data_IF_438628511696
#
_entry.id   IF_438628511696
#
_cell.length_a   1.000
_cell.length_b   1.000
_cell.length_c   1.000
_cell.angle_alpha   90.00
_cell.angle_beta   90.00
_cell.angle_gamma   90.00
#
_symmetry.space_group_name_H-M   'P 1'
#
loop_
_entity.id
_entity.type
_entity.pdbx_description
1 polymer ?
#
# COMPACT_ATOMS: atom_id res chain seq x y z
N UNK A 1 -10.77 10.27 8.67
CA UNK A 1 -9.43 9.84 8.35
C UNK A 1 -8.90 10.64 7.00
N UNK A 2 -7.59 11.22 7.29
CA UNK A 2 -6.90 11.35 5.85
C UNK A 2 -5.85 10.95 5.42
N UNK A 3 -5.88 10.79 4.11
CA UNK A 3 -4.70 9.80 2.88
C UNK A 3 -3.79 11.02 3.00
N UNK A 4 -2.20 9.89 2.96
CA UNK A 4 -1.07 10.68 2.78
C UNK A 4 -1.03 11.55 1.81
N UNK A 5 -1.91 11.21 0.40
CA UNK A 5 -1.88 12.01 -0.41
C UNK A 5 -2.37 13.14 -0.10
N UNK A 6 -3.64 13.31 0.19
CA UNK A 6 -4.55 14.57 0.44
C UNK A 6 -3.22 15.19 1.64
N UNK A 7 -2.69 14.84 2.07
CA UNK A 7 -1.63 15.78 3.06
C UNK A 7 -0.27 16.25 1.94
N UNK A 8 -0.16 15.56 0.74
CA UNK A 8 0.44 16.10 -0.03
C UNK A 8 0.49 16.84 -0.72
N UNK A 9 -1.09 16.98 -1.45
CA UNK A 9 -1.90 17.80 -2.13
C UNK A 9 -2.12 19.65 -1.57
N UNK A 10 -2.25 18.86 0.08
CA UNK A 10 -2.20 20.36 0.92
C UNK A 10 -0.75 21.22 1.15
N UNK A 11 0.23 20.05 1.49
CA UNK A 11 1.48 20.60 1.25
C UNK A 11 1.78 21.36 -0.44
N UNK A 12 1.41 21.00 -1.06
CA UNK A 12 1.67 21.28 -2.82
C UNK A 12 0.98 22.85 -2.78
N UNK A 13 -0.64 23.18 -2.49
CA UNK A 13 -1.04 24.32 -1.90
C UNK A 13 -0.67 25.24 -1.43
N UNK A 14 0.12 24.74 -0.42
CA UNK A 14 0.67 25.85 0.60
C UNK A 14 2.21 26.27 0.14
N UNK A 15 2.76 25.93 -1.11
CA UNK A 15 4.00 26.17 -1.49
C UNK A 15 5.22 25.63 -0.85
N UNK A 16 4.64 24.83 -0.17
CA UNK A 16 5.47 23.69 1.12
C UNK A 16 6.59 22.87 -0.07
N UNK A 17 6.04 22.75 -1.14
CA UNK A 17 6.34 21.04 -1.99
C UNK A 17 6.40 20.06 -1.34
N UNK A 18 7.24 19.15 -2.17
CA UNK A 18 7.12 17.57 -2.08
C UNK A 18 8.30 17.61 -0.91
N UNK A 19 8.10 17.26 0.50
CA UNK A 19 8.58 16.59 1.26
C UNK A 19 8.68 15.32 1.67
N UNK A 20 9.50 14.48 1.93
CA UNK A 20 9.84 13.41 2.18
C UNK A 20 8.75 12.97 3.50
N UNK A 21 9.49 14.16 3.77
CA UNK A 21 9.11 14.34 6.23
C UNK A 21 7.95 15.26 6.30
N UNK A 22 6.85 14.88 6.95
CA UNK A 22 5.78 15.77 7.40
C UNK A 22 6.39 15.67 9.33
N UNK A 23 7.12 16.86 9.29
CA UNK A 23 7.15 16.98 10.90
C UNK A 23 5.79 17.35 11.80
N UNK A 24 5.85 17.16 13.07
CA UNK A 24 4.47 17.32 13.90
C UNK A 24 3.82 18.81 13.25
N UNK A 25 4.40 20.04 13.47
CA UNK A 25 4.07 21.17 13.28
C UNK A 25 3.16 21.76 11.90
N UNK A 26 3.60 20.59 10.99
CA UNK A 26 3.52 20.49 9.58
C UNK A 26 2.05 20.11 9.33
N UNK A 27 2.24 18.61 10.20
CA UNK A 27 1.19 17.25 10.17
C UNK A 27 0.03 18.37 11.25
N UNK A 28 -0.36 19.26 11.56
CA UNK A 28 -1.33 20.03 12.53
C UNK A 28 -1.83 21.02 11.29
N UNK A 29 -1.00 21.33 10.85
CA UNK A 29 -1.15 22.42 9.91
C UNK A 29 -2.42 22.10 8.39
N UNK A 30 -1.71 20.59 8.28
CA UNK A 30 -2.42 20.27 7.26
C UNK A 30 -3.69 19.60 7.65
N UNK A 31 -3.72 18.78 8.69
CA UNK A 31 -4.96 18.40 9.57
C UNK A 31 -5.91 19.28 9.60
N UNK A 32 -5.49 20.60 9.71
CA UNK A 32 -6.38 21.81 10.28
C UNK A 32 -7.29 21.72 8.90
N UNK A 33 -6.24 22.14 7.89
CA UNK A 33 -6.74 22.37 6.55
C UNK A 33 -7.79 21.40 5.67
N UNK A 34 -7.67 19.95 6.35
CA UNK A 34 -8.21 18.96 5.99
C UNK A 34 -9.26 18.65 6.98
N UNK A 35 -9.68 19.46 7.59
CA UNK A 35 -11.08 19.34 8.71
C UNK A 35 -10.62 17.98 9.87
N UNK A 36 -9.51 17.64 9.41
CA UNK A 36 -9.34 16.68 10.68
C UNK A 36 -9.08 17.21 12.19
N UNK A 37 -9.39 16.43 12.87
CA UNK A 37 -9.64 16.60 14.35
C UNK A 37 -9.13 16.23 15.40
N UNK A 38 -8.42 15.35 14.98
CA UNK A 38 -7.27 14.40 15.57
C UNK A 38 -5.93 13.92 14.83
N UNK A 39 -4.96 13.87 15.14
CA UNK A 39 -3.74 13.18 14.61
C UNK A 39 -3.48 12.28 15.69
N UNK A 40 -2.94 10.81 15.29
CA UNK A 40 -2.46 9.88 15.83
C UNK A 40 -0.58 9.82 15.60
N UNK A 41 -0.05 10.09 16.44
CA UNK A 41 1.37 10.28 16.51
C UNK A 41 2.51 9.09 17.21
N UNK A 42 3.25 7.81 16.43
CA UNK A 42 3.52 6.70 17.16
C UNK A 42 4.85 7.57 17.32
N UNK A 43 5.68 7.16 18.58
CA UNK A 43 6.88 7.15 18.64
C UNK A 43 7.38 5.67 19.66
N UNK A 44 8.58 5.11 19.17
CA UNK A 44 9.53 4.29 20.30
C UNK A 44 10.69 4.80 20.84
N UNK A 45 10.69 3.76 22.39
CA UNK A 45 11.92 3.62 22.52
C UNK A 45 12.51 2.49 22.87
N UNK A 46 13.98 2.64 23.06
CA UNK A 46 14.52 1.20 22.94
C UNK A 46 15.95 1.41 24.45
N UNK A 47 15.41 0.29 25.34
CA UNK A 47 16.07 0.45 26.47
C UNK A 47 16.45 -0.50 26.99
N UNK A 48 18.26 -1.33 26.22
CA UNK A 48 18.51 -2.60 26.56
C UNK A 48 17.73 -3.44 25.34
N UNK A 49 17.28 -4.67 25.41
CA UNK A 49 16.85 -5.25 24.72
C UNK A 49 14.86 -4.78 24.60
N UNK A 50 14.33 -4.14 25.53
CA UNK A 50 13.35 -3.68 26.04
C UNK A 50 12.77 -2.61 24.95
N UNK A 51 11.98 -3.06 24.09
CA UNK A 51 11.12 -1.45 23.25
C UNK A 51 9.69 -1.30 23.39
N UNK A 52 9.97 0.07 23.96
CA UNK A 52 8.29 0.47 24.05
C UNK A 52 7.68 1.43 23.30
N UNK A 53 6.77 1.18 22.43
CA UNK A 53 5.63 1.66 21.80
C UNK A 53 4.94 2.86 22.33
N UNK A 54 4.76 4.37 21.95
CA UNK A 54 3.81 4.92 22.41
C UNK A 54 3.13 5.59 21.47
N UNK A 55 1.88 5.76 21.47
CA UNK A 55 0.79 6.34 20.90
C UNK A 55 0.29 7.80 21.62
N UNK A 56 0.46 8.91 21.17
CA UNK A 56 -0.47 9.83 20.95
C UNK A 56 -1.28 10.45 20.14
N UNK A 57 -2.46 10.57 20.93
CA UNK A 57 -4.33 10.85 20.22
C UNK A 57 -3.91 12.33 20.56
N UNK A 58 -3.96 13.38 19.12
CA UNK A 58 -3.76 14.53 19.91
C UNK A 58 -4.79 15.36 18.99
N UNK A 59 -5.39 16.38 19.48
CA UNK A 59 -6.32 17.23 19.43
C UNK A 59 -5.87 18.12 18.38
N UNK A 60 -6.75 18.53 16.86
CA UNK A 60 -5.57 19.22 15.71
C UNK A 60 -5.97 20.74 16.15
N UNK A 61 -6.85 20.74 17.06
CA UNK A 61 -7.15 22.38 16.87
C UNK A 61 -6.22 23.29 18.08
N UNK A 62 -6.30 22.41 19.12
CA UNK A 62 -5.54 22.76 20.91
C UNK A 62 -3.83 22.34 20.66
N UNK A 63 -3.91 21.20 19.54
CA UNK A 63 -2.24 20.43 19.79
C UNK A 63 -2.65 19.40 21.12
N UNK A 64 -3.49 19.76 21.91
CA UNK A 64 -3.61 18.96 23.34
C UNK A 64 -3.61 17.29 23.44
N UNK A 65 -3.06 16.75 24.25
CA UNK A 65 -3.32 15.22 24.21
C UNK A 65 -5.03 15.03 24.62
N UNK A 66 -5.14 14.09 23.63
CA UNK A 66 -6.79 13.57 23.91
C UNK A 66 -6.56 12.07 25.03
N UNK A 67 -5.84 11.56 24.08
CA UNK A 67 -5.82 10.12 24.43
C UNK A 67 -3.89 9.90 24.37
N UNK A 68 -3.31 9.09 25.25
CA UNK A 68 -2.10 8.30 25.48
C UNK A 68 -2.19 6.77 25.72
N UNK A 69 -1.12 6.06 24.97
CA UNK A 69 -1.41 4.71 24.91
C UNK A 69 0.07 3.97 24.93
N UNK A 70 0.55 3.06 25.69
CA UNK A 70 1.76 2.55 25.53
C UNK A 70 1.44 0.95 25.67
N UNK A 71 2.61 0.51 24.80
CA UNK A 71 2.89 -1.07 24.62
C UNK A 71 4.42 -1.30 25.20
N UNK A 72 4.74 -2.53 25.62
CA UNK A 72 6.33 -2.70 25.80
C UNK A 72 6.73 -3.99 25.63
N UNK A 73 7.40 -4.70 25.22
CA UNK A 73 8.31 -5.80 24.84
C UNK A 73 9.67 -5.91 24.64
N UNK A 74 9.99 -7.10 24.95
CA UNK A 74 11.72 -7.44 24.74
C UNK A 74 11.61 -7.78 23.31
N UNK A 75 12.61 -7.62 22.43
CA UNK A 75 13.28 -7.37 21.18
C UNK A 75 12.20 -6.94 20.21
N UNK A 76 13.12 -6.20 19.27
CA UNK A 76 12.40 -5.55 18.10
C UNK A 76 11.06 -6.18 17.44
N UNK A 77 11.34 -7.94 17.45
CA UNK A 77 10.05 -8.30 17.21
C UNK A 77 8.68 -7.88 17.73
N UNK A 78 8.56 -7.93 18.96
CA UNK A 78 7.95 -7.87 19.62
C UNK A 78 6.70 -6.02 19.73
N UNK A 79 7.39 -5.64 18.51
CA UNK A 79 6.65 -4.45 18.02
C UNK A 79 5.51 -5.28 16.91
N UNK A 80 5.59 -6.14 16.04
CA UNK A 80 4.81 -6.81 15.02
C UNK A 80 3.89 -7.85 16.03
N UNK A 81 5.06 -8.40 16.49
CA UNK A 81 4.44 -9.66 17.27
C UNK A 81 2.83 -9.55 18.59
N UNK A 82 2.70 -7.95 18.91
CA UNK A 82 1.96 -7.65 20.34
C UNK A 82 1.64 -6.51 20.32
N UNK A 83 2.78 -5.36 20.12
CA UNK A 83 2.54 -4.01 20.37
C UNK A 83 1.79 -3.17 19.63
N UNK A 84 2.03 -3.45 18.30
CA UNK A 84 1.15 -2.70 17.35
C UNK A 84 -0.84 -3.73 17.32
N UNK A 85 -1.09 -4.70 17.67
CA UNK A 85 -2.04 -4.88 17.84
C UNK A 85 -2.96 -4.74 19.36
N UNK A 86 -1.97 -4.47 20.55
CA UNK A 86 -2.14 -4.07 21.35
C UNK A 86 -2.99 -2.42 21.43
N UNK A 87 -1.99 -1.46 20.72
CA UNK A 87 -2.44 -0.38 20.67
C UNK A 87 -3.73 0.18 19.75
N UNK A 88 -3.45 -1.01 18.65
CA UNK A 88 -4.62 -0.63 17.87
C UNK A 88 -6.17 -0.89 18.83
N UNK A 89 -6.16 -1.80 19.18
CA UNK A 89 -7.41 -2.37 20.42
C UNK A 89 -7.40 -1.05 20.98
N UNK A 90 -6.67 -0.24 21.95
CA UNK A 90 -6.66 0.52 22.71
C UNK A 90 -6.95 1.62 22.46
N UNK A 91 -6.65 1.82 21.22
CA UNK A 91 -6.85 2.97 20.50
C UNK A 91 -8.13 3.04 19.82
N UNK A 92 -9.02 1.78 19.57
CA UNK A 92 -10.42 1.30 18.87
C UNK A 92 -11.38 1.74 20.15
N UNK A 93 -10.67 0.80 21.38
CA UNK A 93 -11.70 1.50 22.78
C UNK A 93 -11.45 2.80 23.19
N UNK A 94 -10.63 3.71 22.79
CA UNK A 94 -10.37 4.77 23.41
C UNK A 94 -11.09 5.76 22.89
N UNK A 95 -11.05 6.02 21.47
CA UNK A 95 -11.31 7.08 20.67
C UNK A 95 -12.85 6.76 19.72
N UNK A 96 -12.80 5.84 19.57
CA UNK A 96 -14.40 5.24 18.49
C UNK A 96 -15.47 4.82 19.13
N UNK A 97 -16.41 5.81 19.76
CA UNK A 97 -17.85 5.27 20.05
C UNK A 97 -18.77 6.60 18.72
N UNK A 98 -18.51 5.98 17.30
CA UNK A 98 -19.86 5.88 16.59
C UNK A 98 -20.65 4.31 16.79
N UNK A 99 -22.11 4.70 16.86
CA UNK A 99 -22.76 3.06 16.27
C UNK A 99 -22.65 3.41 15.03
N UNK A 100 -22.36 1.90 14.74
CA UNK A 100 -22.17 1.39 13.51
C UNK A 100 -21.05 1.04 12.87
N UNK A 101 -19.54 1.37 13.68
CA UNK A 101 -18.55 -0.10 12.96
C UNK A 101 -18.60 -1.14 14.21
N UNK A 102 -19.08 -1.84 13.54
CA UNK A 102 -18.50 -3.38 13.40
C UNK A 102 -17.12 -3.55 13.80
N UNK A 103 -16.70 -4.25 15.06
CA UNK A 103 -15.13 -4.30 14.70
C UNK A 103 -15.01 -5.71 14.19
N UNK A 104 -14.66 -5.84 13.06
CA UNK A 104 -14.03 -6.99 12.49
C UNK A 104 -12.74 -7.33 13.16
N UNK A 105 -12.91 -8.18 13.91
CA UNK A 105 -12.23 -9.02 14.60
C UNK A 105 -10.72 -9.27 13.84
N UNK A 106 -10.08 -8.04 13.66
CA UNK A 106 -9.13 -8.04 13.04
C UNK A 106 -7.54 -9.62 12.94
N UNK A 107 -7.68 -10.30 12.24
CA UNK A 107 -5.96 -11.42 12.82
C UNK A 107 -5.48 -10.28 13.46
N UNK A 108 -4.52 -10.71 14.42
CA UNK A 108 -2.87 -9.96 14.59
C UNK A 108 -2.62 -9.91 13.24
N UNK A 109 -1.89 -9.05 13.53
CA UNK A 109 -0.74 -8.61 12.16
C UNK A 109 -0.01 -9.45 11.88
N UNK A 110 0.71 -9.73 12.87
CA UNK A 110 1.36 -10.93 13.16
C UNK A 110 1.02 -12.11 12.14
N UNK A 111 0.31 -12.53 12.39
CA UNK A 111 -0.82 -13.78 11.27
C UNK A 111 -0.88 -13.49 9.93
N UNK A 112 -0.90 -12.03 9.86
CA UNK A 112 -1.38 -11.76 8.36
C UNK A 112 -0.38 -11.18 7.65
N UNK A 113 0.83 -10.82 7.98
CA UNK A 113 1.42 -10.01 7.80
C UNK A 113 3.40 -11.35 7.56
N UNK A 114 3.86 -10.67 9.04
CA UNK A 114 5.19 -11.47 9.66
C UNK A 114 5.25 -11.53 10.80
N UNK A 115 6.44 -12.40 11.67
CA UNK A 115 6.85 -12.25 13.26
C UNK A 115 8.08 -11.49 12.99
N UNK A 116 8.65 -11.25 11.61
CA UNK A 116 9.74 -10.82 11.82
C UNK A 116 10.16 -9.67 11.41
N UNK A 117 10.56 -8.57 12.37
CA UNK A 117 10.83 -7.25 11.69
C UNK A 117 11.79 -7.09 10.50
N UNK A 118 13.09 -7.84 10.34
CA UNK A 118 13.97 -8.22 9.51
C UNK A 118 13.21 -8.51 8.37
N UNK A 119 12.53 -9.19 8.28
CA UNK A 119 11.39 -10.25 6.99
C UNK A 119 10.78 -8.59 6.79
N UNK A 120 9.45 -8.06 7.61
CA UNK A 120 8.88 -7.03 7.08
C UNK A 120 9.91 -6.03 6.76
N UNK A 121 10.99 -5.29 7.31
CA UNK A 121 11.49 -4.32 6.28
C UNK A 121 12.46 -4.79 5.07
N UNK A 122 12.72 -6.13 4.70
CA UNK A 122 12.83 -6.43 3.35
C UNK A 122 11.78 -6.82 2.44
N UNK A 123 10.76 -6.62 3.19
CA UNK A 123 9.34 -6.92 2.46
C UNK A 123 9.18 -4.99 2.19
N UNK A 124 8.66 -4.43 2.94
CA UNK A 124 8.50 -2.81 2.37
C UNK A 124 9.76 -2.48 1.52
N UNK A 125 11.13 -2.57 1.18
CA UNK A 125 11.81 -2.07 0.49
C UNK A 125 11.41 -2.62 -0.62
N UNK A 126 11.20 -4.06 -0.47
CA UNK A 126 10.60 -4.92 -1.96
C UNK A 126 9.86 -4.40 -2.92
N UNK A 127 8.76 -3.93 -1.93
CA UNK A 127 7.73 -3.13 -2.05
C UNK A 127 7.95 -2.15 -2.47
N UNK A 128 8.64 -1.47 -1.92
CA UNK A 128 8.94 0.58 -2.69
C UNK A 128 9.83 0.32 -4.01
N UNK A 129 10.52 -0.81 -4.38
CA UNK A 129 11.58 -0.91 -5.09
C UNK A 129 10.61 -1.26 -6.09
N UNK A 130 9.77 -1.95 -6.13
CA UNK A 130 8.57 -2.66 -7.28
C UNK A 130 7.54 -1.24 -7.42
N UNK A 131 7.11 -0.52 -6.61
CA UNK A 131 6.39 0.17 -7.18
C UNK A 131 7.53 1.58 -7.76
N UNK A 132 8.41 1.38 -7.94
CA UNK A 132 9.76 2.50 -8.17
C UNK A 132 10.40 1.86 -9.52
N UNK A 133 9.52 0.64 -9.97
CA UNK A 133 9.75 -0.57 -11.02
C UNK A 133 11.27 -0.86 -11.51
N UNK A 134 11.97 -0.75 -9.78
CA UNK A 134 13.40 -1.55 -9.48
C UNK A 134 12.99 -2.53 -9.52
N UNK A 135 12.83 -3.64 -10.39
CA UNK A 135 11.81 -4.81 -10.46
C UNK A 135 13.37 -5.88 -9.85
N UNK A 136 14.75 -5.82 -10.47
CA UNK A 136 15.63 -6.58 -9.47
C UNK A 136 16.12 -6.15 -8.06
N UNK A 137 15.79 -5.13 -7.42
CA UNK A 137 16.10 -4.90 -6.28
C UNK A 137 15.24 -5.13 -5.51
N UNK A 138 13.66 -4.87 -5.90
CA UNK A 138 12.47 -5.63 -5.45
C UNK A 138 12.39 -7.03 -5.05
N UNK A 139 12.79 -7.70 -6.30
CA UNK A 139 12.99 -9.42 -6.69
C UNK A 139 13.89 -9.78 -5.28
N UNK A 140 15.26 -9.17 -4.93
CA UNK A 140 16.39 -9.32 -4.22
C UNK A 140 15.91 -9.21 -2.58
N UNK A 141 14.63 -8.19 -2.42
CA UNK A 141 14.41 -7.79 -0.98
C UNK A 141 13.47 -8.88 -0.87
N UNK A 142 12.48 -8.87 -1.51
CA UNK A 142 11.67 -9.80 -1.50
C UNK A 142 11.60 -11.56 -1.29
N UNK A 143 12.72 -12.07 -1.99
CA UNK A 143 13.21 -13.26 -1.91
C UNK A 143 14.38 -13.29 -0.47
N UNK A 144 14.93 -12.13 0.10
CA UNK A 144 15.04 -12.23 1.34
C UNK A 144 13.75 -12.15 2.51
N UNK A 145 13.08 -11.36 2.32
CA UNK A 145 11.68 -11.42 2.95
C UNK A 145 11.36 -13.15 3.15
N UNK A 146 11.13 -13.64 2.56
CA UNK A 146 10.25 -15.09 2.19
C UNK A 146 11.66 -16.10 2.63
N UNK A 147 12.73 -15.80 2.53
CA UNK A 147 13.77 -16.51 3.37
C UNK A 147 13.44 -16.53 4.62
N UNK A 148 13.47 -15.52 5.36
CA UNK A 148 13.28 -15.04 6.75
C UNK A 148 12.08 -15.41 6.98
N UNK A 149 10.54 -15.30 6.65
CA UNK A 149 9.83 -15.96 6.44
C UNK A 149 9.25 -16.00 5.30
N UNK A 150 9.01 -18.23 5.44
CA UNK A 150 8.51 -18.76 5.07
C UNK A 150 7.24 -18.94 4.82
N UNK A 151 6.20 -18.11 5.64
CA UNK A 151 5.01 -17.94 6.36
C UNK A 151 4.06 -16.48 5.35
N UNK A 152 4.98 -15.74 5.08
CA UNK A 152 4.64 -14.45 4.46
C UNK A 152 4.13 -14.35 2.91
N UNK A 153 2.53 -14.33 3.56
CA UNK A 153 1.77 -14.62 2.28
C UNK A 153 2.32 -13.09 1.17
N UNK A 154 2.18 -12.18 1.64
CA UNK A 154 2.36 -11.07 1.26
C UNK A 154 3.77 -10.78 0.43
N UNK A 155 4.42 -10.98 1.22
CA UNK A 155 5.96 -11.27 0.22
C UNK A 155 5.77 -12.22 -0.93
N UNK A 156 5.13 -13.45 -0.70
CA UNK A 156 5.28 -14.77 -1.85
C UNK A 156 4.34 -13.53 -3.41
N UNK A 157 3.33 -12.91 -2.79
CA UNK A 157 2.32 -12.07 -3.20
C UNK A 157 3.23 -10.79 -4.51
N UNK A 158 3.83 -10.31 -3.92
CA UNK A 158 4.86 -9.14 -4.46
C UNK A 158 6.01 -10.04 -5.56
N UNK A 159 6.39 -11.09 -4.87
CA UNK A 159 7.47 -11.89 -5.52
C UNK A 159 6.75 -12.53 -6.90
N UNK A 160 5.44 -12.87 -6.84
CA UNK A 160 5.04 -13.12 -7.96
C UNK A 160 5.08 -12.31 -9.22
N UNK A 161 4.17 -11.01 -8.18
CA UNK A 161 4.25 -9.97 -9.23
C UNK A 161 5.52 -9.25 -10.39
N UNK A 162 6.73 -9.42 -9.44
CA UNK A 162 8.01 -9.16 -9.79
C UNK A 162 8.68 -10.21 -10.54
N UNK A 163 8.40 -11.29 -10.42
CA UNK A 163 8.68 -12.32 -11.36
C UNK A 163 8.03 -12.10 -12.74
N UNK A 164 6.69 -12.09 -12.49
CA UNK A 164 5.89 -11.82 -14.06
C UNK A 164 6.79 -10.45 -14.77
N UNK A 165 6.72 -9.26 -13.82
CA UNK A 165 6.87 -7.93 -14.93
C UNK A 165 8.40 -8.34 -15.53
N UNK A 166 9.49 -9.12 -14.77
CA UNK A 166 10.76 -9.41 -15.12
C UNK A 166 10.70 -10.66 -16.15
N UNK A 167 9.84 -11.46 -16.44
CA UNK A 167 9.65 -12.31 -17.70
C UNK A 167 9.35 -13.72 -17.12
N UNK A 168 10.16 -13.79 -15.43
CA UNK A 168 10.53 -14.96 -15.03
C UNK A 168 9.34 -16.22 -14.93
N UNK A 169 8.60 -16.49 -15.66
CA UNK A 169 7.84 -17.41 -15.78
C UNK A 169 7.55 -18.14 -14.42
N UNK A 170 8.64 -19.24 -14.91
CA UNK A 170 9.00 -20.22 -13.43
C UNK A 170 8.91 -19.95 -12.27
N UNK A 171 9.69 -18.82 -11.62
CA UNK A 171 9.83 -18.41 -10.25
C UNK A 171 8.62 -17.39 -10.14
N UNK A 172 7.81 -17.00 -11.13
CA UNK A 172 6.52 -16.51 -10.59
C UNK A 172 5.68 -18.19 -10.21
N UNK A 173 5.69 -18.66 -10.58
CA UNK A 173 4.53 -20.07 -10.63
C UNK A 173 5.26 -20.44 -9.49
N UNK A 174 6.40 -20.54 -9.06
CA UNK A 174 6.88 -21.32 -7.78
C UNK A 174 6.73 -20.59 -6.37
N UNK A 175 6.06 -18.94 -6.84
CA UNK A 175 5.82 -17.80 -5.73
C UNK A 175 4.15 -18.38 -5.61
N UNK A 176 4.06 -17.98 -6.51
CA UNK A 176 2.14 -18.33 -6.70
C UNK A 176 1.92 -19.88 -5.95
N UNK A 177 2.77 -20.96 -6.04
CA UNK A 177 2.66 -22.31 -5.34
C UNK A 177 2.03 -22.28 -3.92
N UNK A 178 3.84 -21.20 -3.06
CA UNK A 178 3.49 -20.99 -1.81
C UNK A 178 2.75 -19.84 -1.33
N UNK A 179 2.27 -18.59 -2.03
CA UNK A 179 1.02 -18.01 -1.81
C UNK A 179 -0.31 -19.00 -1.89
N UNK A 180 -0.65 -19.77 -2.50
CA UNK A 180 -1.53 -20.35 -2.73
C UNK A 180 -2.33 -20.80 -1.26
N UNK A 181 -1.47 -21.69 -0.94
CA UNK A 181 -1.81 -22.39 0.62
C UNK A 181 -1.98 -21.24 1.96
N UNK A 182 -1.23 -19.85 1.54
CA UNK A 182 -1.38 -18.83 2.41
C UNK A 182 -2.70 -18.22 2.43
N UNK A 183 -2.96 -17.85 0.72
CA UNK A 183 -4.15 -16.52 0.20
C UNK A 183 -5.59 -16.94 1.76
N UNK A 184 -5.63 -18.08 1.73
CA UNK A 184 -6.96 -18.15 3.45
C UNK A 184 -6.87 -17.60 4.61
N UNK A 185 -5.51 -17.56 4.76
CA UNK A 185 -5.12 -16.94 6.43
C UNK A 185 -4.96 -15.54 6.45
N UNK A 186 -4.81 -14.98 4.75
CA UNK A 186 -4.50 -13.40 4.62
C UNK A 186 -6.15 -12.67 4.67
N UNK A 187 -6.49 -11.77 6.03
CA UNK A 187 -7.52 -11.18 6.17
C UNK A 187 -7.55 -9.77 5.60
N UNK A 188 -9.02 -9.27 5.56
CA UNK A 188 -9.22 -8.44 4.66
C UNK A 188 -8.49 -7.82 3.31
N UNK A 189 -8.05 -6.16 3.02
CA UNK A 189 -7.56 -5.93 1.79
C UNK A 189 -7.01 -6.89 1.18
N UNK A 190 -6.06 -7.12 2.20
CA UNK A 190 -4.53 -7.97 1.53
C UNK A 190 -4.44 -9.69 0.77
N UNK A 191 -6.05 -9.92 1.73
CA UNK A 191 -6.46 -11.33 1.18
C UNK A 191 -6.73 -11.09 -0.11
N UNK A 192 -8.17 -9.87 -0.06
CA UNK A 192 -8.63 -9.95 -1.39
C UNK A 192 -7.92 -9.65 -2.78
N UNK A 193 -6.84 -9.28 -2.43
CA UNK A 193 -5.45 -8.85 -3.44
C UNK A 193 -5.14 -10.39 -3.98
N UNK A 194 -4.18 -11.07 -2.50
CA UNK A 194 -4.02 -12.38 -2.69
C UNK A 194 -4.98 -12.98 -3.66
N UNK A 195 -6.51 -13.08 -3.10
CA UNK A 195 -7.54 -13.93 -4.14
C UNK A 195 -7.70 -13.23 -5.67
N UNK A 196 -7.29 -12.22 -6.00
CA UNK A 196 -7.60 -11.54 -7.19
C UNK A 196 -6.73 -11.81 -8.00
N UNK A 197 -5.35 -12.13 -7.20
CA UNK A 197 -3.98 -12.67 -8.40
C UNK A 197 -4.18 -14.15 -8.47
N UNK A 198 -5.02 -15.10 -7.70
CA UNK A 198 -5.13 -16.09 -7.70
C UNK A 198 -5.88 -16.56 -8.58
N UNK A 199 -7.28 -15.84 -8.71
CA UNK A 199 -8.32 -16.19 -9.39
C UNK A 199 -7.49 -15.74 -10.94
N UNK A 200 -6.71 -14.43 -11.41
CA UNK A 200 -6.44 -14.77 -12.67
C UNK A 200 -4.88 -15.65 -13.24
N UNK A 201 -4.47 -15.68 -12.21
CA UNK A 201 -3.20 -16.32 -12.66
C UNK A 201 -3.16 -18.33 -12.57
N UNK A 202 -3.95 -18.36 -11.69
CA UNK A 202 -4.00 -19.83 -11.18
C UNK A 202 -5.12 -21.06 -11.61
N UNK A 203 -6.36 -19.63 -11.56
CA UNK A 203 -7.69 -20.56 -11.62
C UNK A 203 -7.67 -19.72 -12.87
N UNK A 204 -7.46 -19.33 -13.66
CA UNK A 204 -7.33 -18.17 -15.11
C UNK A 204 -8.81 -17.79 -15.18
N UNK A 205 -9.48 -16.99 -13.78
CA UNK A 205 -10.84 -16.55 -14.07
C UNK A 205 -10.87 -15.20 -13.71
N UNK A 206 -10.73 -14.85 -15.34
CA UNK A 206 -10.56 -13.19 -15.13
C UNK A 206 -11.89 -12.43 -14.56
N UNK A 207 -13.21 -12.96 -15.14
CA UNK A 207 -14.05 -12.07 -14.42
C UNK A 207 -14.39 -12.37 -12.63
N UNK A 208 -13.63 -13.41 -12.47
CA UNK A 208 -13.54 -13.59 -10.75
C UNK A 208 -12.45 -13.04 -10.10
N UNK A 209 -11.51 -12.41 -10.83
CA UNK A 209 -10.42 -11.26 -10.67
C UNK A 209 -10.81 -9.82 -10.40
N UNK A 210 -11.95 -9.77 -11.68
CA UNK A 210 -12.35 -8.24 -11.74
C UNK A 210 -13.86 -8.20 -10.52
N UNK A 211 -14.39 -8.88 -10.39
CA UNK A 211 -15.46 -9.15 -9.47
C UNK A 211 -14.68 -8.34 -7.50
N UNK A 212 -13.59 -9.05 -7.37
CA UNK A 212 -12.69 -9.46 -6.35
C UNK A 212 -12.17 -7.83 -5.99
N UNK A 213 -11.76 -7.36 -7.05
CA UNK A 213 -10.96 -5.84 -7.57
C UNK A 213 -11.90 -4.75 -7.47
N UNK A 214 -13.13 -5.12 -8.34
CA UNK A 214 -14.47 -4.38 -7.83
C UNK A 214 -14.74 -4.03 -6.67
N UNK A 215 -14.63 -5.04 -5.81
CA UNK A 215 -15.24 -5.32 -4.49
C UNK A 215 -13.84 -4.62 -3.48
N UNK A 216 -12.83 -4.68 -3.89
CA UNK A 216 -11.65 -3.92 -3.54
C UNK A 216 -11.79 -1.80 -3.34
N UNK A 217 -12.20 -1.94 -4.64
CA UNK A 217 -12.52 -0.53 -4.62
C UNK A 217 -13.66 0.09 -4.17
N UNK A 218 -14.43 -0.45 -3.95
CA UNK A 218 -15.86 -0.06 -3.17
C UNK A 218 -15.75 -0.11 -2.11
N UNK A 219 -14.95 -0.95 -1.09
CA UNK A 219 -15.08 -1.08 0.54
C UNK A 219 -13.68 -0.56 0.61
N UNK A 220 -12.63 0.05 -0.73
CA UNK A 220 -11.60 0.98 0.14
C UNK A 220 -11.65 1.78 -0.79
N UNK A 221 -12.64 3.02 -1.49
CA UNK A 221 -12.07 3.72 -2.34
C UNK A 221 -10.96 4.88 -2.71
N UNK A 222 -10.30 4.67 -1.76
CA UNK A 222 -9.35 5.71 -1.59
C UNK A 222 -7.84 4.63 -1.74
N UNK A 223 -8.23 3.07 -2.25
CA UNK A 223 -7.19 2.43 -2.76
C UNK A 223 -6.29 2.41 -4.06
N UNK A 224 -5.51 3.41 -4.03
CA UNK A 224 -4.55 4.09 -5.75
C UNK A 224 -4.46 2.22 -6.52
N UNK A 225 -3.51 1.01 -5.91
CA UNK A 225 -3.39 0.21 -5.90
C UNK A 225 -4.54 -0.67 -6.85
N UNK A 226 -5.40 -0.84 -6.40
CA UNK A 226 -7.06 -1.42 -7.01
C UNK A 226 -7.53 -1.02 -8.21
N UNK A 227 -7.58 0.39 -7.89
CA UNK A 227 -7.67 1.27 -9.29
C UNK A 227 -6.64 1.10 -10.45
N UNK A 228 -5.29 0.70 -10.22
CA UNK A 228 -4.28 0.52 -10.78
C UNK A 228 -4.61 -0.73 -11.57
N UNK A 229 -5.16 -1.91 -11.18
CA UNK A 229 -5.46 -3.18 -10.95
C UNK A 229 -6.28 -3.27 -12.13
N UNK A 230 -7.59 -2.72 -11.73
CA UNK A 230 -8.58 -2.64 -12.23
C UNK A 230 -8.71 -1.99 -13.72
N UNK A 231 -7.76 -0.93 -13.62
CA UNK A 231 -7.75 -0.29 -15.09
C UNK A 231 -6.93 -1.07 -15.91
N UNK A 232 -5.81 -1.95 -15.37
CA UNK A 232 -4.72 -2.55 -15.89
C UNK A 232 -5.77 -3.36 -16.70
N UNK A 233 -6.88 -4.30 -15.54
CA UNK A 233 -7.52 -5.57 -16.20
C UNK A 233 -8.26 -4.75 -17.54
N UNK A 234 -9.13 -3.84 -17.53
CA UNK A 234 -9.82 -3.51 -18.68
C UNK A 234 -9.11 -3.17 -19.62
N UNK A 235 -7.64 -2.48 -19.31
CA UNK A 235 -6.87 -2.40 -20.64
C UNK A 235 -6.51 -4.19 -21.68
N UNK A 236 -6.41 -4.89 -20.64
CA UNK A 236 -5.96 -6.29 -21.23
C UNK A 236 -7.41 -6.78 -22.25
N UNK A 237 -8.82 -6.18 -21.61
CA UNK A 237 -9.90 -6.53 -22.26
C UNK A 237 -10.34 -5.91 -23.52
N UNK A 238 -9.22 -4.79 -23.49
CA UNK A 238 -9.65 -3.97 -24.42
C UNK A 238 -10.83 -2.53 -24.57
N UNK A 239 -11.27 -2.67 -22.82
CA UNK A 239 -12.65 -1.79 -22.80
C UNK A 239 -11.45 -0.57 -21.96
N UNK A 240 -11.10 0.30 -22.92
CA UNK A 240 -10.01 1.21 -22.75
C UNK A 240 -10.40 2.18 -21.88
N UNK A 241 -12.29 2.78 -22.30
CA UNK A 241 -12.56 3.98 -21.61
C UNK A 241 -12.75 3.48 -20.25
N UNK A 242 -13.08 2.67 -20.29
CA UNK A 242 -13.73 2.11 -18.40
C UNK A 242 -12.32 2.24 -17.58
N UNK A 243 -10.58 1.80 -18.52
CA UNK A 243 -9.67 1.57 -17.74
C UNK A 243 -8.68 3.12 -17.83
N UNK A 244 -9.30 3.91 -18.68
CA UNK A 244 -8.82 5.10 -18.61
C UNK A 244 -9.65 5.47 -17.21
N UNK A 245 -11.03 5.39 -16.60
CA UNK A 245 -11.71 5.93 -15.80
C UNK A 245 -10.99 5.72 -14.56
N UNK A 246 -10.74 4.31 -14.45
CA UNK A 246 -9.94 3.86 -13.03
C UNK A 246 -8.13 4.71 -13.13
N UNK A 247 -7.92 4.37 -14.10
CA UNK A 247 -6.39 4.86 -13.82
C UNK A 247 -5.99 6.24 -13.44
N UNK A 248 -7.21 7.39 -14.48
CA UNK A 248 -7.23 8.97 -13.91
C UNK A 248 -7.71 8.73 -12.32
N UNK A 249 -8.46 7.88 -11.71
CA UNK A 249 -8.84 7.96 -10.27
C UNK A 249 -7.83 7.64 -9.60
N UNK A 250 -7.03 6.30 -9.88
CA UNK A 250 -5.54 6.08 -9.18
C UNK A 250 -4.70 7.69 -9.31
N UNK A 251 -4.37 8.49 -10.29
CA UNK A 251 -3.41 9.75 -10.52
C UNK A 251 -3.92 10.29 -9.53
N UNK A 252 -5.50 10.39 -10.01
CA UNK A 252 -5.91 11.85 -8.68
C UNK A 252 -5.92 11.12 -7.16
N UNK A 253 -5.93 9.96 -6.73
CA UNK A 253 -5.63 9.24 -5.24
C UNK A 253 -3.89 9.91 -5.03
N UNK A 254 -3.19 9.44 -5.66
CA UNK A 254 -1.48 9.50 -5.91
C UNK A 254 -1.21 10.52 -7.44
N UNK A 255 -0.69 11.61 -6.90
CA UNK A 255 -0.35 12.90 -8.58
C UNK A 255 0.99 11.71 -8.96
N UNK A 256 1.61 10.98 -8.24
CA UNK A 256 3.10 10.68 -8.58
C UNK A 256 2.93 9.01 -8.82
N UNK A 257 2.18 8.42 -8.77
CA UNK A 257 1.59 7.26 -9.11
C UNK A 257 2.21 6.92 -10.53
N UNK A 258 3.12 6.60 -10.65
CA UNK A 258 4.24 5.99 -11.93
C UNK A 258 3.70 4.95 -12.78
N UNK A 259 2.58 4.04 -12.12
CA UNK A 259 2.76 2.79 -12.53
C UNK A 259 1.16 3.28 -13.47
N UNK A 260 0.54 4.01 -12.45
CA UNK A 260 -0.94 4.74 -13.11
C UNK A 260 -0.51 5.56 -14.35
N UNK A 261 0.11 6.56 -14.29
CA UNK A 261 0.43 7.22 -15.23
C UNK A 261 0.87 6.40 -16.68
N UNK A 262 2.31 5.49 -16.70
CA UNK A 262 2.28 4.70 -17.19
C UNK A 262 1.31 3.48 -18.32
N UNK A 263 0.02 3.61 -17.28
CA UNK A 263 -0.81 2.48 -18.02
C UNK A 263 -1.92 3.55 -18.75
N UNK A 264 -2.00 4.82 -18.32
CA UNK A 264 -2.37 6.19 -19.02
C UNK A 264 -2.04 6.05 -20.08
N UNK A 265 -0.64 5.51 -20.63
CA UNK A 265 0.10 6.78 -21.87
C UNK A 265 -0.28 5.22 -22.42
N UNK A 266 -0.05 3.97 -22.43
CA UNK A 266 -0.44 2.83 -22.84
C UNK A 266 -2.03 2.95 -23.17
N UNK A 267 -2.87 3.40 -22.75
CA UNK A 267 -3.74 3.14 -22.96
C UNK A 267 -4.81 4.18 -23.78
N UNK A 268 -3.76 5.40 -23.22
CA UNK A 268 -4.41 6.30 -24.46
C UNK A 268 -3.66 5.83 -25.85
N UNK A 269 -2.56 5.34 -26.28
CA UNK A 269 -1.59 4.76 -27.21
C UNK A 269 -2.12 3.50 -27.69
N UNK A 270 -2.77 2.86 -27.12
CA UNK A 270 -3.77 1.68 -27.92
C UNK A 270 -5.43 2.35 -28.27
N UNK A 271 -5.87 3.28 -27.40
CA UNK A 271 -6.91 3.94 -28.11
C UNK A 271 -6.32 5.00 -29.57
N UNK A 272 -5.00 4.72 -30.21
CA UNK A 272 -4.61 5.84 -31.34
C UNK A 272 -4.66 7.56 -30.88
N UNK A 273 -4.63 8.25 -29.19
CA UNK A 273 -4.81 9.13 -28.75
C UNK A 273 -2.90 9.85 -28.34
N UNK A 274 -2.36 9.66 -29.42
CA UNK A 274 -0.77 9.74 -29.62
C UNK A 274 -0.72 11.21 -28.81
N UNK A 275 -0.99 11.90 -28.63
CA UNK A 275 -0.95 13.30 -28.04
C UNK A 275 -0.77 13.21 -26.66
N UNK A 276 -1.72 12.75 -26.30
CA UNK A 276 -2.13 12.16 -25.06
C UNK A 276 -1.41 11.38 -24.35
N UNK A 277 -1.02 10.22 -25.08
CA UNK A 277 0.00 9.23 -24.62
C UNK A 277 1.51 9.73 -24.03
N UNK A 278 1.73 10.56 -25.37
CA UNK A 278 3.00 11.43 -25.58
C UNK A 278 3.15 12.09 -23.82
N UNK A 279 2.00 12.75 -23.59
CA UNK A 279 2.05 14.39 -22.48
C UNK A 279 2.08 13.05 -21.18
N UNK A 280 1.07 11.79 -20.79
CA UNK A 280 1.51 10.88 -19.75
C UNK A 280 2.89 10.45 -19.71
N UNK A 281 3.83 10.35 -20.90
CA UNK A 281 4.69 8.99 -20.71
C UNK A 281 5.79 10.36 -20.37
N UNK A 282 5.80 11.79 -20.94
CA UNK A 282 6.84 12.94 -20.09
C UNK A 282 6.15 12.89 -18.68
N UNK A 283 4.82 12.95 -18.43
CA UNK A 283 4.86 13.59 -16.59
C UNK A 283 5.14 11.85 -15.88
N UNK A 284 5.35 10.81 -16.26
CA UNK A 284 5.67 9.74 -16.50
C UNK A 284 7.43 9.84 -15.93
N UNK A 285 8.28 10.52 -16.93
CA UNK A 285 9.78 10.40 -17.03
C UNK A 285 9.79 11.76 -15.89
N UNK A 286 8.99 12.49 -15.16
CA UNK A 286 9.27 13.19 -14.48
C UNK A 286 9.14 12.72 -13.19
N UNK A 287 8.76 11.79 -12.80
CA UNK A 287 8.69 11.13 -11.45
C UNK A 287 9.67 10.08 -11.30
N UNK A 288 9.86 8.88 -12.70
CA UNK A 288 10.52 7.95 -12.44
C UNK A 288 11.77 8.22 -13.17
N UNK A 289 12.72 9.18 -13.33
CA UNK A 289 13.66 9.60 -13.98
C UNK A 289 14.99 8.68 -14.60
N UNK A 290 14.64 7.49 -13.24
CA UNK A 290 15.57 6.47 -13.23
C UNK A 290 15.10 5.23 -14.62
N UNK A 291 14.09 5.36 -15.06
CA UNK A 291 13.50 4.32 -15.77
C UNK A 291 12.95 5.32 -16.83
N UNK A 292 12.77 6.55 -17.37
CA UNK A 292 13.12 7.05 -18.68
C UNK A 292 14.08 7.02 -19.54
N UNK A 293 15.42 6.30 -19.32
CA UNK A 293 16.29 6.34 -19.31
C UNK A 293 16.62 4.71 -19.79
N UNK A 294 16.15 4.26 -20.50
CA UNK A 294 15.79 3.11 -21.58
C UNK A 294 15.98 3.10 -22.78
N UNK A 295 17.40 2.91 -23.44
CA UNK A 295 18.08 3.05 -24.78
C UNK A 295 16.86 2.68 -25.89
#
# INVERSE_FOLDING_TARGET
>A
MTSWERLRDLLRQMGKGDREVIDRDLGFELCRQDGVQAIVLGSYVKAGDTFATDVKVLDVETKGIIKSFSSRGEGVDSILKRQIDDLSREIAKGIVQPEGVTQVAASPIAEVTTNSMEAYGHFLRGRDDYEKFYLAEAQKSLERAVELDPDFAMAYYYLARVNLQLGNGEAARQSLAKLQPLGDRVAGKEGLYIKALLADLVERNADKAMEILRKITADFPDEKRARLDLGTYYYRLGKLEEGLAELHKAVKLDPQYGFAMNMLAYTYAQLQKYDQAIEWFKKYGLVSPADAIAP
#
